data_IF_135338121320
#
_entry.id   IF_135338121320
#
_cell.length_a   1.000
_cell.length_b   1.000
_cell.length_c   1.000
_cell.angle_alpha   90.00
_cell.angle_beta   90.00
_cell.angle_gamma   90.00
#
_symmetry.space_group_name_H-M   'P 1'
#
loop_
_entity.id
_entity.type
_entity.pdbx_description
1 polymer ?
#
# COMPACT_ATOMS: atom_id res chain seq x y z
N UNK A 1 1.53 24.17 16.42
CA UNK A 1 0.79 24.21 17.47
C UNK A 1 0.62 25.33 18.80
N UNK A 2 -0.30 25.75 19.15
CA UNK A 2 -0.12 26.62 19.96
C UNK A 2 -1.16 26.08 21.84
N UNK A 3 -0.04 26.83 22.74
CA UNK A 3 -0.78 26.34 24.02
C UNK A 3 -0.77 27.95 24.57
N UNK A 4 -1.88 27.95 24.78
CA UNK A 4 -2.34 28.77 26.43
C UNK A 4 -2.27 28.34 27.43
N UNK A 5 -1.49 28.84 28.37
CA UNK A 5 -1.51 28.74 29.79
C UNK A 5 -1.84 29.86 30.42
N UNK A 6 -3.30 29.54 31.30
CA UNK A 6 -3.49 30.76 32.49
C UNK A 6 -3.31 30.38 33.75
N UNK A 7 -2.96 31.12 34.67
CA UNK A 7 -3.10 31.12 36.32
C UNK A 7 -4.04 31.03 36.39
N UNK A 8 -4.24 31.12 37.90
CA UNK A 8 -5.21 31.48 39.21
C UNK A 8 -5.92 32.60 39.25
N UNK A 9 -5.00 33.64 38.44
CA UNK A 9 -5.69 34.84 38.72
C UNK A 9 -6.34 35.42 37.36
N UNK A 10 -6.24 34.17 36.16
CA UNK A 10 -6.17 34.79 35.25
C UNK A 10 -5.48 35.11 33.57
N UNK A 11 -4.41 35.35 34.13
CA UNK A 11 -2.83 35.58 33.29
C UNK A 11 -2.77 34.85 32.34
N UNK A 12 -2.48 35.62 31.29
CA UNK A 12 -2.41 34.46 30.12
C UNK A 12 -1.07 34.49 29.23
N UNK A 13 -0.72 33.72 29.16
CA UNK A 13 0.92 32.97 28.17
C UNK A 13 0.16 32.33 26.85
N UNK A 14 1.15 32.84 25.51
CA UNK A 14 0.54 32.32 24.27
C UNK A 14 2.22 31.89 23.67
N UNK A 15 2.56 30.34 23.99
CA UNK A 15 3.39 30.06 23.11
C UNK A 15 3.19 29.28 21.79
N UNK A 16 4.03 29.03 20.88
CA UNK A 16 3.87 28.20 19.99
C UNK A 16 5.19 27.70 19.12
N UNK A 17 4.56 26.56 18.54
CA UNK A 17 5.83 25.55 18.36
C UNK A 17 5.42 24.61 16.63
N UNK A 18 6.32 23.69 16.20
CA UNK A 18 6.21 22.82 14.88
C UNK A 18 5.45 21.63 15.56
N UNK A 19 5.03 20.81 14.84
CA UNK A 19 5.34 19.25 14.79
C UNK A 19 5.16 18.75 13.50
N UNK A 20 6.53 18.24 12.69
CA UNK A 20 6.45 17.82 11.47
C UNK A 20 6.36 16.45 11.40
N UNK A 21 5.27 16.23 10.46
CA UNK A 21 5.21 14.45 10.32
C UNK A 21 5.68 14.84 8.89
N UNK A 22 6.06 13.34 9.19
CA UNK A 22 6.86 12.68 7.97
C UNK A 22 6.27 11.06 7.55
N UNK A 23 6.45 10.95 6.49
CA UNK A 23 6.06 9.23 5.77
C UNK A 23 7.45 8.67 5.06
N UNK A 24 8.00 7.58 5.93
CA UNK A 24 9.55 7.19 6.02
C UNK A 24 9.33 5.86 6.01
N UNK A 25 8.09 4.97 6.16
CA UNK A 25 8.01 3.59 6.29
C UNK A 25 7.44 3.30 5.15
N UNK A 26 8.13 2.05 4.60
CA UNK A 26 7.53 1.24 3.66
C UNK A 26 6.24 0.98 3.38
N UNK A 27 5.33 0.65 2.31
CA UNK A 27 4.09 -0.24 2.48
C UNK A 27 4.34 -1.44 2.73
N UNK A 28 3.54 -2.08 3.75
CA UNK A 28 3.37 -3.37 3.67
C UNK A 28 2.38 -4.25 2.38
N UNK A 29 3.50 -5.26 2.23
CA UNK A 29 2.05 -6.06 0.80
C UNK A 29 1.83 -7.36 1.84
N UNK A 30 0.51 -7.99 1.77
CA UNK A 30 -0.04 -9.14 1.96
C UNK A 30 0.96 -10.51 0.98
N UNK A 31 1.12 -11.31 1.77
CA UNK A 31 2.01 -12.87 1.01
C UNK A 31 1.40 -13.55 0.10
N UNK A 32 2.24 -13.09 -0.82
CA UNK A 32 1.27 -14.07 -2.08
C UNK A 32 1.92 -15.32 -2.47
N UNK A 33 1.01 -16.70 -2.31
CA UNK A 33 1.52 -18.05 -2.18
C UNK A 33 2.15 -18.14 -3.94
N UNK A 34 3.07 -18.94 -4.06
CA UNK A 34 3.32 -19.68 -5.48
C UNK A 34 2.35 -20.76 -5.69
N UNK A 35 2.31 -20.34 -7.06
CA UNK A 35 1.40 -21.65 -7.66
C UNK A 35 2.16 -22.35 -8.84
N UNK A 36 1.44 -23.11 -8.98
CA UNK A 36 1.24 -24.32 -10.11
C UNK A 36 0.20 -24.34 -10.96
N UNK A 37 0.61 -24.41 -12.42
CA UNK A 37 -0.61 -24.76 -12.96
C UNK A 37 0.22 -25.39 -14.46
N UNK A 38 -0.91 -26.18 -14.71
CA UNK A 38 -0.49 -26.92 -16.31
C UNK A 38 -0.82 -25.82 -17.63
N UNK A 39 -0.04 -26.00 -18.62
CA UNK A 39 -0.20 -25.32 -19.89
C UNK A 39 -1.46 -24.88 -20.60
N UNK A 40 -1.98 -24.03 -20.25
CA UNK A 40 -3.28 -23.54 -21.12
C UNK A 40 -4.55 -23.96 -20.20
N UNK A 41 -4.01 -24.02 -19.15
CA UNK A 41 -4.82 -24.44 -17.29
C UNK A 41 -4.51 -22.50 -16.49
N UNK A 42 -6.18 -21.79 -16.55
CA UNK A 42 -6.22 -20.71 -15.81
C UNK A 42 -5.50 -20.42 -14.64
N UNK A 43 -4.50 -19.60 -14.46
CA UNK A 43 -4.50 -19.42 -13.24
C UNK A 43 -5.23 -19.55 -11.77
N UNK A 44 -5.24 -19.27 -10.59
CA UNK A 44 -6.14 -19.01 -9.78
C UNK A 44 -5.25 -17.38 -9.55
N UNK A 45 -6.21 -16.42 -9.88
CA UNK A 45 -6.29 -14.95 -9.53
C UNK A 45 -5.73 -14.37 -8.51
N UNK A 46 -4.37 -13.53 -8.97
CA UNK A 46 -4.10 -12.79 -7.42
C UNK A 46 -4.52 -11.53 -7.49
N UNK A 47 -5.22 -10.94 -6.66
CA UNK A 47 -4.95 -9.91 -5.95
C UNK A 47 -4.14 -9.34 -5.29
N UNK A 48 -3.31 -8.42 -5.88
CA UNK A 48 -2.61 -7.75 -4.73
C UNK A 48 -3.07 -6.62 -3.59
N UNK A 49 -2.99 -6.86 -2.77
CA UNK A 49 -3.00 -5.71 -1.40
C UNK A 49 -2.02 -5.49 -0.49
N UNK A 50 -1.93 -4.07 -0.22
CA UNK A 50 -1.23 -3.58 0.65
C UNK A 50 -1.18 -2.42 1.38
N UNK A 51 -0.77 -2.39 2.74
CA UNK A 51 -0.79 -1.03 3.39
C UNK A 51 -0.09 -0.23 3.54
N UNK A 52 -0.19 0.98 3.61
CA UNK A 52 1.05 2.01 4.50
C UNK A 52 0.10 2.39 5.41
N UNK A 53 1.37 3.20 6.48
CA UNK A 53 1.14 4.20 7.47
C UNK A 53 0.53 5.57 6.97
N UNK A 54 0.75 5.79 5.88
CA UNK A 54 0.13 7.42 5.54
C UNK A 54 -1.05 7.46 4.95
N UNK A 55 -1.92 6.13 5.18
CA UNK A 55 -2.79 5.64 4.68
C UNK A 55 -3.98 6.27 3.23
N UNK A 56 -2.59 6.35 2.35
CA UNK A 56 -2.75 6.20 0.75
C UNK A 56 -2.68 4.69 0.25
N UNK A 57 -3.07 4.94 -1.23
CA UNK A 57 -3.36 3.59 -1.95
C UNK A 57 -1.93 3.27 -2.55
N UNK A 58 -1.15 2.11 -2.26
CA UNK A 58 -0.44 1.51 -2.34
C UNK A 58 -0.19 1.57 -4.09
N UNK A 59 0.49 1.64 -4.61
CA UNK A 59 0.73 0.86 -5.90
C UNK A 59 1.79 0.17 -6.49
N UNK A 60 0.98 -0.98 -7.51
CA UNK A 60 2.45 -2.10 -7.82
C UNK A 60 2.87 -1.78 -9.13
N UNK A 61 3.75 -2.40 -9.26
CA UNK A 61 4.39 -2.67 -10.97
C UNK A 61 4.59 -3.80 -10.73
N UNK A 62 4.30 -4.62 -11.88
CA UNK A 62 4.25 -6.31 -11.73
C UNK A 62 5.08 -6.45 -13.24
N UNK A 63 6.28 -7.45 -13.13
CA UNK A 63 6.82 -7.60 -13.83
C UNK A 63 7.07 -9.30 -13.78
N UNK A 64 7.83 -10.09 -15.16
CA UNK A 64 8.31 -11.62 -15.05
C UNK A 64 6.75 -12.37 -15.46
N UNK A 65 5.83 -12.19 -15.00
CA UNK A 65 4.89 -13.15 -15.50
C UNK A 65 4.73 -14.17 -16.76
N UNK A 66 4.24 -14.88 -16.60
CA UNK A 66 4.35 -15.89 -17.92
C UNK A 66 3.57 -15.41 -18.81
N UNK A 67 3.75 -15.99 -20.14
CA UNK A 67 3.19 -15.35 -21.34
C UNK A 67 1.60 -16.30 -20.89
N UNK A 68 0.55 -15.24 -21.77
CA UNK A 68 -0.72 -15.34 -21.42
C UNK A 68 -1.13 -15.09 -20.29
N UNK A 69 -0.33 -14.76 -18.91
CA UNK A 69 -0.72 -13.66 -18.06
C UNK A 69 -0.40 -12.43 -17.74
N UNK A 70 -1.66 -11.53 -17.73
CA UNK A 70 -1.51 -10.21 -17.54
C UNK A 70 -1.80 -9.65 -15.99
N UNK A 71 -1.12 -8.54 -15.90
CA UNK A 71 -1.61 -7.58 -14.57
C UNK A 71 -2.61 -6.30 -14.67
N UNK A 72 -4.03 -6.35 -13.76
CA UNK A 72 -4.69 -5.36 -14.35
C UNK A 72 -4.35 -4.14 -12.85
N UNK A 73 -3.90 -3.06 -13.39
CA UNK A 73 -3.69 -1.96 -12.44
C UNK A 73 -5.15 -1.14 -12.11
N UNK A 74 -6.31 -1.67 -12.27
CA UNK A 74 -7.51 -0.83 -12.16
C UNK A 74 -8.15 -1.79 -10.71
N UNK A 75 -7.99 -3.09 -10.93
CA UNK A 75 -8.45 -4.04 -10.54
C UNK A 75 -7.39 -4.71 -8.92
N UNK A 76 -5.85 -4.30 -9.66
CA UNK A 76 -4.80 -4.56 -8.61
C UNK A 76 -4.90 -6.50 -8.99
N UNK A 77 -5.20 -7.03 -9.90
CA UNK A 77 -5.43 -8.05 -10.20
C UNK A 77 -4.67 -8.81 -11.51
N UNK A 78 -3.65 -9.78 -10.71
CA UNK A 78 -2.84 -10.63 -11.69
C UNK A 78 -3.62 -11.90 -12.11
N UNK A 79 -4.13 -12.35 -13.52
CA UNK A 79 -4.89 -13.69 -14.27
C UNK A 79 -4.41 -14.08 -15.45
N UNK A 80 -5.05 -14.95 -15.97
CA UNK A 80 -4.47 -15.57 -17.87
C UNK A 80 -4.68 -16.71 -17.18
N UNK A 81 -4.34 -17.20 -18.25
CA UNK A 81 -3.64 -18.35 -19.03
C UNK A 81 -2.55 -18.81 -19.55
N UNK A 82 -1.27 -19.30 -18.77
CA UNK A 82 0.31 -19.32 -19.09
C UNK A 82 -0.35 -20.12 -20.20
N UNK A 83 0.63 -20.00 -22.07
CA UNK A 83 0.34 -20.09 -23.14
C UNK A 83 1.99 -21.36 -23.19
N UNK A 84 2.79 -20.77 -22.25
CA UNK A 84 4.40 -21.38 -22.49
C UNK A 84 5.00 -22.02 -21.12
N UNK A 85 5.78 -22.82 -21.24
CA UNK A 85 6.29 -23.68 -20.18
C UNK A 85 7.80 -23.06 -19.78
#
# INVERSE_FOLDING_TARGET
VTVVSTDESGNTTETTFTITVEDTTAPDVDPVEDQTTEVNTPIKDVTLNGKDNSGKPVTHEVSGLPEGVTYDPETNTISGTPTTV
#
